data_IF_883454619161
#
_entry.id   IF_883454619161
#
_cell.length_a   1.000
_cell.length_b   1.000
_cell.length_c   1.000
_cell.angle_alpha   90.00
_cell.angle_beta   90.00
_cell.angle_gamma   90.00
#
_symmetry.space_group_name_H-M   'P 1'
#
loop_
_entity.id
_entity.type
_entity.pdbx_description
1 polymer ?
#
# COMPACT_ATOMS: atom_id res chain seq x y z
N UNK A 1 -73.32 38.56 19.71
CA UNK A 1 -72.46 37.86 18.19
C UNK A 1 -71.04 39.56 18.13
N UNK A 2 -69.63 39.71 18.44
CA UNK A 2 -69.06 38.41 18.21
C UNK A 2 -68.05 38.67 19.47
N UNK A 3 -67.43 37.81 20.36
CA UNK A 3 -66.29 37.73 21.27
C UNK A 3 -65.43 36.38 21.00
N UNK A 4 -65.54 36.07 19.27
CA UNK A 4 -64.73 34.83 19.22
C UNK A 4 -63.33 34.99 18.15
N UNK A 5 -63.40 36.72 18.34
CA UNK A 5 -62.14 37.08 17.12
C UNK A 5 -60.75 37.02 18.34
N UNK A 6 -60.84 37.43 19.53
CA UNK A 6 -59.65 37.38 20.37
C UNK A 6 -59.29 36.73 21.13
N UNK A 7 -60.58 35.67 21.30
CA UNK A 7 -59.99 33.70 21.32
C UNK A 7 -58.84 33.06 19.88
N UNK A 8 -59.02 33.44 18.95
CA UNK A 8 -58.15 32.56 18.09
C UNK A 8 -56.90 33.53 17.75
N UNK A 9 -56.94 34.65 17.91
CA UNK A 9 -55.91 35.65 18.38
C UNK A 9 -54.54 35.24 18.83
N UNK A 10 -55.11 34.39 20.26
CA UNK A 10 -54.10 34.49 21.05
C UNK A 10 -53.44 32.51 21.29
N UNK A 11 -53.70 31.77 20.06
CA UNK A 11 -53.86 30.44 20.08
C UNK A 11 -52.85 30.91 18.76
N UNK A 12 -52.49 32.30 18.37
CA UNK A 12 -50.81 32.10 17.80
C UNK A 12 -49.74 32.79 18.63
N UNK A 13 -49.77 32.42 19.47
CA UNK A 13 -48.21 32.77 20.23
C UNK A 13 -47.82 31.56 20.36
N UNK A 14 -46.94 31.33 19.28
CA UNK A 14 -46.11 30.77 19.16
C UNK A 14 -44.91 30.93 19.87
N UNK A 15 -44.06 29.88 20.87
CA UNK A 15 -43.08 29.93 21.68
C UNK A 15 -41.96 30.24 20.71
N UNK A 16 -41.50 31.92 20.99
CA UNK A 16 -40.17 32.17 20.47
C UNK A 16 -38.90 31.87 21.74
N UNK A 17 -38.73 30.62 21.82
CA UNK A 17 -37.91 30.85 23.52
C UNK A 17 -36.41 30.50 22.45
N UNK A 18 -35.55 31.31 22.58
CA UNK A 18 -34.20 30.90 21.80
C UNK A 18 -33.28 30.25 22.70
N UNK A 19 -32.65 29.63 21.64
CA UNK A 19 -31.00 28.73 22.71
C UNK A 19 -31.02 29.64 23.86
N UNK A 20 -30.60 28.91 24.64
CA UNK A 20 -29.59 29.60 26.14
C UNK A 20 -27.99 29.61 25.44
N UNK A 21 -27.70 30.27 25.90
CA UNK A 21 -25.81 29.99 26.34
C UNK A 21 -25.28 29.11 26.45
N UNK A 22 -25.69 28.33 27.55
CA UNK A 22 -25.52 27.11 27.94
C UNK A 22 -25.88 25.89 26.81
N UNK A 23 -27.11 26.23 26.57
CA UNK A 23 -27.05 25.34 25.11
C UNK A 23 -26.53 24.94 24.23
N UNK A 24 -25.84 26.29 23.42
CA UNK A 24 -24.58 26.40 22.12
C UNK A 24 -23.61 25.48 22.98
N UNK A 25 -23.09 25.98 24.14
CA UNK A 25 -21.76 26.06 24.53
C UNK A 25 -21.63 24.40 24.93
N UNK A 26 -22.91 23.76 25.28
CA UNK A 26 -22.84 21.83 25.31
C UNK A 26 -23.34 21.59 23.71
N UNK A 27 -24.19 22.20 22.72
CA UNK A 27 -23.68 21.87 21.53
C UNK A 27 -22.21 21.94 20.99
N UNK A 28 -21.36 23.15 20.74
CA UNK A 28 -20.14 22.96 20.32
C UNK A 28 -19.51 22.32 21.37
N UNK A 29 -19.82 21.94 22.54
CA UNK A 29 -18.60 20.91 23.42
C UNK A 29 -18.75 19.68 22.62
N UNK A 30 -20.14 18.76 22.77
CA UNK A 30 -20.52 17.71 21.59
C UNK A 30 -19.88 17.63 20.17
N UNK A 31 -20.31 18.21 19.74
CA UNK A 31 -19.84 18.26 18.08
C UNK A 31 -18.01 18.69 17.74
N UNK A 32 -17.87 19.07 19.22
CA UNK A 32 -15.98 19.48 19.32
C UNK A 32 -15.38 17.60 19.24
N UNK A 33 -16.31 16.91 20.53
CA UNK A 33 -15.68 15.32 20.78
C UNK A 33 -15.89 14.89 19.16
N UNK A 34 -16.87 14.81 18.93
CA UNK A 34 -17.50 13.96 17.19
C UNK A 34 -16.70 14.49 16.51
N UNK A 35 -16.00 15.59 16.11
CA UNK A 35 -15.17 16.01 15.03
C UNK A 35 -13.80 15.17 15.46
N UNK A 36 -13.56 15.13 16.76
CA UNK A 36 -11.99 14.81 17.06
C UNK A 36 -11.91 13.52 16.89
N UNK A 37 -13.16 12.43 17.30
CA UNK A 37 -13.13 11.57 17.36
C UNK A 37 -12.98 10.91 15.20
N UNK A 38 -14.11 11.71 14.59
CA UNK A 38 -13.71 11.40 12.91
C UNK A 38 -12.49 11.68 12.45
N UNK A 39 -11.68 12.58 12.67
CA UNK A 39 -10.23 13.04 12.92
C UNK A 39 -9.48 11.55 13.03
N UNK A 40 -9.67 11.05 14.53
CA UNK A 40 -8.94 9.86 14.82
C UNK A 40 -9.39 8.65 13.55
N UNK A 41 -10.27 8.41 13.50
CA UNK A 41 -10.60 7.40 12.61
C UNK A 41 -9.89 7.84 10.81
N UNK A 42 -10.22 9.41 10.92
CA UNK A 42 -9.56 9.44 9.41
C UNK A 42 -7.83 9.28 9.41
N UNK A 43 -7.04 9.77 10.43
CA UNK A 43 -6.18 9.39 10.52
C UNK A 43 -5.50 8.12 10.17
N UNK A 44 -6.46 6.34 11.43
CA UNK A 44 -5.97 5.55 11.09
C UNK A 44 -6.32 4.62 9.58
N UNK A 45 -7.64 5.23 8.92
CA UNK A 45 -7.67 5.13 7.32
C UNK A 45 -6.59 5.05 6.64
N UNK A 46 -6.08 6.47 6.74
CA UNK A 46 -4.67 7.08 5.73
C UNK A 46 -3.71 5.80 6.03
N UNK A 47 -3.42 5.68 7.14
CA UNK A 47 -2.11 4.97 7.64
C UNK A 47 -2.66 3.76 7.12
N UNK A 48 -3.60 2.83 7.03
CA UNK A 48 -4.25 1.63 6.77
C UNK A 48 -4.42 1.38 5.34
N UNK A 49 -4.64 2.72 4.13
CA UNK A 49 -4.85 2.69 2.95
C UNK A 49 -2.86 2.86 2.73
N UNK A 50 -2.63 3.56 3.03
CA UNK A 50 -1.22 3.94 2.77
C UNK A 50 -0.29 2.09 2.56
N UNK A 51 -0.17 1.58 3.66
CA UNK A 51 0.45 0.46 3.69
C UNK A 51 -0.51 -0.72 2.61
N UNK A 52 -1.75 -0.44 2.49
CA UNK A 52 -2.10 -1.42 1.04
C UNK A 52 -1.61 -0.92 -0.27
N UNK A 53 -1.64 0.41 -0.03
CA UNK A 53 -1.09 1.06 -2.17
C UNK A 53 0.29 0.40 -2.20
N UNK A 54 1.00 0.23 -1.47
CA UNK A 54 2.08 0.06 -1.43
C UNK A 54 2.49 -1.61 -1.38
N UNK A 55 1.56 -2.70 -0.93
CA UNK A 55 1.46 -3.80 -1.46
C UNK A 55 0.80 -3.66 -2.56
N UNK A 56 -0.21 -3.06 -3.02
CA UNK A 56 -0.42 -3.63 -4.62
C UNK A 56 0.20 -3.16 -5.55
N UNK A 57 1.15 -2.11 -5.58
CA UNK A 57 2.12 -1.55 -6.26
C UNK A 57 3.25 -2.96 -6.25
N UNK A 58 4.14 -3.08 -4.89
CA UNK A 58 4.89 -4.40 -4.99
C UNK A 58 4.67 -4.94 -5.95
N UNK A 59 3.48 -6.01 -5.31
CA UNK A 59 2.81 -7.10 -6.14
C UNK A 59 2.57 -7.24 -7.56
N UNK A 60 1.87 -5.80 -8.09
CA UNK A 60 1.80 -5.64 -9.73
C UNK A 60 3.59 -5.59 -10.04
N UNK A 61 4.44 -5.09 -9.74
CA UNK A 61 5.99 -5.08 -9.76
C UNK A 61 6.10 -6.48 -10.32
N UNK A 62 5.70 -7.19 -8.73
CA UNK A 62 6.45 -8.41 -9.14
C UNK A 62 5.80 -9.13 -9.92
N UNK A 63 4.28 -9.15 -10.12
CA UNK A 63 4.14 -9.94 -11.35
C UNK A 63 4.31 -9.78 -13.05
N UNK A 64 4.83 -8.16 -13.11
CA UNK A 64 5.30 -8.06 -14.40
C UNK A 64 6.49 -8.55 -14.47
N UNK A 65 7.39 -8.64 -13.50
CA UNK A 65 8.48 -9.35 -13.56
C UNK A 65 8.07 -10.62 -14.09
N UNK A 66 7.73 -11.15 -13.13
CA UNK A 66 7.12 -12.97 -13.13
C UNK A 66 6.94 -13.00 -15.43
N UNK A 67 6.05 -11.85 -15.25
CA UNK A 67 5.52 -12.21 -16.77
C UNK A 67 6.58 -12.38 -17.87
N UNK A 68 7.73 -11.15 -17.46
CA UNK A 68 9.17 -10.86 -18.72
C UNK A 68 9.82 -12.10 -18.15
N UNK A 69 10.00 -12.64 -17.17
CA UNK A 69 10.64 -14.18 -17.07
C UNK A 69 10.16 -15.15 -17.49
N UNK A 70 8.69 -15.34 -17.65
CA UNK A 70 7.51 -16.47 -18.31
C UNK A 70 8.27 -15.98 -20.32
N UNK A 71 8.33 -14.89 -20.28
CA UNK A 71 8.45 -14.58 -22.33
C UNK A 71 9.96 -15.13 -22.54
N UNK A 72 10.70 -15.33 -21.26
CA UNK A 72 12.35 -15.50 -21.69
C UNK A 72 12.55 -16.88 -22.24
N UNK A 73 13.36 -17.67 -22.85
CA UNK A 73 13.64 -18.77 -22.99
C UNK A 73 14.27 -19.45 -21.62
N UNK A 74 14.33 -20.62 -21.67
CA UNK A 74 15.11 -21.21 -20.77
C UNK A 74 16.79 -20.90 -21.01
N UNK A 75 17.05 -20.91 -22.33
CA UNK A 75 18.74 -20.59 -22.12
C UNK A 75 18.68 -19.19 -22.61
N UNK A 76 18.15 -18.40 -21.92
CA UNK A 76 18.01 -17.37 -21.85
C UNK A 76 19.25 -16.71 -21.17
N UNK A 77 20.37 -16.00 -21.48
CA UNK A 77 21.58 -15.63 -20.82
C UNK A 77 21.28 -14.42 -19.46
N UNK A 78 20.29 -14.37 -19.14
CA UNK A 78 19.55 -13.44 -18.00
C UNK A 78 19.31 -14.88 -17.04
N UNK A 79 19.35 -16.15 -17.27
CA UNK A 79 19.95 -16.93 -16.89
C UNK A 79 21.02 -18.00 -16.75
N UNK A 80 21.77 -17.17 -17.23
CA UNK A 80 23.23 -17.47 -16.89
C UNK A 80 23.58 -17.24 -15.70
N UNK A 81 23.89 -18.72 -15.10
CA UNK A 81 24.42 -18.76 -13.11
C UNK A 81 25.63 -17.87 -13.03
N UNK A 82 25.69 -16.62 -13.11
CA UNK A 82 27.17 -15.93 -12.78
C UNK A 82 27.43 -15.49 -11.12
N UNK A 83 26.00 -16.07 -10.39
CA UNK A 83 25.64 -15.35 -9.41
C UNK A 83 25.14 -16.16 -8.42
N UNK A 84 25.69 -17.69 -7.83
CA UNK A 84 25.99 -18.46 -7.24
C UNK A 84 25.59 -18.40 -6.18
N UNK A 85 25.68 -17.28 -5.37
CA UNK A 85 25.33 -16.74 -4.12
C UNK A 85 23.77 -16.38 -4.16
N UNK A 86 23.07 -16.71 -3.29
CA UNK A 86 21.33 -16.17 -3.15
C UNK A 86 21.67 -15.38 -2.53
N UNK A 87 20.82 -13.86 -3.07
CA UNK A 87 20.53 -13.15 -2.07
C UNK A 87 20.14 -13.26 -0.95
N UNK A 88 20.77 -12.58 0.39
CA UNK A 88 20.92 -13.31 1.62
C UNK A 88 20.22 -11.91 2.08
N UNK A 89 19.00 -11.86 3.35
CA UNK A 89 18.83 -10.72 3.52
C UNK A 89 19.80 -10.84 5.56
N UNK A 90 20.55 -10.04 5.48
CA UNK A 90 20.85 -9.89 7.05
C UNK A 90 20.14 -8.15 7.59
N UNK A 91 19.51 -8.60 8.22
CA UNK A 91 18.25 -7.70 9.24
C UNK A 91 18.29 -6.32 7.97
N UNK A 92 18.49 -5.25 8.15
CA UNK A 92 17.99 -4.49 6.90
C UNK A 92 19.00 -4.51 5.78
N UNK A 93 20.18 -4.97 5.72
CA UNK A 93 21.19 -4.86 4.72
C UNK A 93 20.67 -6.19 3.80
N UNK A 94 20.85 -5.88 2.56
CA UNK A 94 20.22 -6.71 1.38
C UNK A 94 22.29 -7.45 0.96
N UNK A 95 22.63 -8.71 1.30
CA UNK A 95 24.03 -9.18 1.15
C UNK A 95 23.73 -10.21 0.31
N UNK A 96 25.16 -10.56 -0.83
CA UNK A 96 25.09 -11.67 -1.74
C UNK A 96 24.52 -11.14 -3.09
N UNK A 97 24.62 -11.98 -4.39
CA UNK A 97 24.95 -11.80 -5.74
C UNK A 97 24.07 -11.89 -6.56
N UNK A 98 22.65 -11.90 -5.82
CA UNK A 98 21.73 -12.12 -6.82
C UNK A 98 21.46 -11.21 -7.78
N UNK A 99 20.83 -11.38 -9.21
CA UNK A 99 20.39 -10.46 -9.97
C UNK A 99 19.44 -9.43 -9.66
N UNK A 100 20.34 -8.12 -9.39
CA UNK A 100 19.52 -6.76 -8.88
C UNK A 100 18.98 -6.42 -10.57
N UNK A 101 17.66 -6.91 -10.35
CA UNK A 101 16.86 -6.08 -12.17
C UNK A 101 16.90 -4.74 -11.75
N UNK A 102 16.77 -4.27 -10.63
CA UNK A 102 16.63 -2.57 -10.64
C UNK A 102 16.92 -2.52 -8.74
N UNK A 103 17.88 -1.35 -9.01
CA UNK A 103 17.85 -0.16 -7.95
C UNK A 103 17.99 1.16 -8.46
N UNK A 104 17.05 1.46 -8.31
CA UNK A 104 16.76 2.96 -8.55
C UNK A 104 17.55 4.37 -7.56
N UNK A 105 18.36 3.96 -7.72
CA UNK A 105 19.27 5.34 -7.23
C UNK A 105 20.37 6.55 -8.90
N UNK A 106 19.33 7.10 -8.92
CA UNK A 106 19.49 8.13 -10.36
C UNK A 106 21.07 8.54 -10.31
N UNK A 107 21.91 8.11 -11.72
CA UNK A 107 22.89 9.12 -12.06
C UNK A 107 22.57 8.69 -13.76
N UNK A 108 22.06 9.82 -14.21
CA UNK A 108 21.22 9.96 -15.53
C UNK A 108 20.49 9.66 -16.15
N UNK A 109 19.57 10.60 -17.00
CA UNK A 109 18.97 9.80 -18.25
C UNK A 109 17.19 9.89 -17.70
N UNK A 110 16.32 10.10 -18.38
CA UNK A 110 14.93 10.23 -18.13
C UNK A 110 14.24 8.82 -17.91
N UNK A 111 14.63 8.35 -17.18
CA UNK A 111 13.65 7.16 -16.38
C UNK A 111 12.50 7.67 -15.54
N UNK A 112 11.04 6.88 -15.25
CA UNK A 112 10.50 7.42 -14.59
C UNK A 112 10.68 6.63 -13.47
N UNK A 113 10.72 7.25 -12.00
CA UNK A 113 11.51 6.85 -10.63
C UNK A 113 10.44 6.34 -9.98
N UNK A 114 10.31 5.46 -9.34
CA UNK A 114 9.53 4.77 -8.14
C UNK A 114 10.54 4.24 -7.02
N UNK A 115 11.23 5.21 -6.84
CA UNK A 115 12.18 4.89 -5.64
C UNK A 115 11.84 4.08 -4.35
N UNK A 116 10.87 3.70 -4.03
CA UNK A 116 10.56 2.94 -2.51
C UNK A 116 10.75 1.49 -2.87
N UNK A 117 10.60 1.10 -4.42
CA UNK A 117 10.67 -0.50 -4.56
C UNK A 117 12.07 -1.01 -4.97
N UNK A 118 12.83 -2.50 -4.52
CA UNK A 118 14.01 -2.67 -4.85
C UNK A 118 13.44 -3.98 -5.22
N UNK A 119 13.78 -4.83 -6.67
CA UNK A 119 13.40 -6.24 -7.07
C UNK A 119 14.31 -7.16 -7.09
N UNK A 120 14.37 -8.14 -6.80
CA UNK A 120 15.71 -9.21 -6.86
C UNK A 120 15.10 -10.79 -7.07
N UNK A 121 16.12 -10.71 -8.04
CA UNK A 121 16.01 -12.18 -8.12
C UNK A 121 16.95 -13.42 -7.99
N UNK A 122 16.69 -14.60 -7.86
CA UNK A 122 17.70 -15.93 -7.66
C UNK A 122 16.95 -17.04 -8.27
N UNK A 123 18.03 -17.34 -9.21
CA UNK A 123 17.85 -18.81 -9.95
C UNK A 123 18.63 -19.80 -9.23
N UNK A 124 17.61 -20.96 -9.08
CA UNK A 124 17.82 -22.12 -8.58
C UNK A 124 17.81 -23.40 -10.11
N UNK A 125 18.60 -24.10 -10.28
CA UNK A 125 19.02 -24.68 -11.71
C UNK A 125 18.44 -26.38 -10.30
N UNK A 126 17.65 -27.50 -11.38
CA UNK A 126 17.18 -28.68 -11.10
C UNK A 126 16.38 -28.50 -9.79
N UNK A 127 16.24 -27.62 -9.57
CA UNK A 127 14.76 -27.52 -8.17
C UNK A 127 13.37 -27.47 -9.13
N UNK A 128 11.91 -28.63 -8.61
CA UNK A 128 12.50 -29.37 -7.52
C UNK A 128 12.77 -30.84 -9.01
N UNK A 129 13.10 -30.34 -10.03
CA UNK A 129 12.97 -31.59 -10.99
C UNK A 129 14.18 -31.48 -11.70
N UNK A 130 14.83 -32.34 -12.16
CA UNK A 130 15.96 -31.95 -13.41
C UNK A 130 15.53 -31.81 -14.87
N UNK A 131 16.06 -30.31 -15.29
CA UNK A 131 16.18 -30.05 -16.41
C UNK A 131 14.99 -28.55 -15.98
N UNK A 132 15.05 -28.05 -14.51
CA UNK A 132 13.71 -27.05 -14.74
C UNK A 132 14.59 -25.93 -13.74
N UNK A 133 14.44 -24.83 -13.76
CA UNK A 133 15.11 -23.58 -12.98
C UNK A 133 13.74 -22.71 -11.88
N UNK A 134 14.08 -22.84 -11.13
CA UNK A 134 13.48 -22.47 -9.86
C UNK A 134 13.96 -21.06 -10.23
N UNK A 135 12.81 -19.93 -10.17
CA UNK A 135 13.10 -18.45 -10.05
C UNK A 135 11.96 -18.12 -9.19
N UNK A 136 12.35 -17.09 -8.46
CA UNK A 136 12.60 -16.67 -7.19
C UNK A 136 12.13 -15.09 -7.13
N UNK A 137 11.25 -14.08 -7.20
CA UNK A 137 11.44 -12.48 -7.40
C UNK A 137 10.99 -12.11 -6.24
N UNK A 138 11.49 -10.96 -5.29
CA UNK A 138 11.39 -10.93 -4.33
C UNK A 138 11.29 -8.94 -4.48
N UNK A 139 10.35 -8.90 -4.29
CA UNK A 139 10.10 -6.91 -4.05
C UNK A 139 10.39 -6.55 -3.18
N UNK A 140 11.17 -5.29 -2.51
CA UNK A 140 11.16 -4.81 -1.57
C UNK A 140 11.16 -3.59 -0.68
N UNK A 141 10.36 -2.88 -0.14
CA UNK A 141 9.85 -1.58 0.17
C UNK A 141 10.17 -1.19 1.50
N UNK A 142 10.05 -0.04 2.01
CA UNK A 142 10.28 0.54 3.22
C UNK A 142 8.51 0.95 3.47
N UNK A 143 7.91 0.47 4.88
CA UNK A 143 6.76 1.18 5.00
C UNK A 143 7.14 1.91 6.46
N UNK A 144 7.40 3.02 6.58
CA UNK A 144 7.97 4.12 7.65
C UNK A 144 9.62 3.34 8.26
N UNK A 145 9.57 2.72 9.16
CA UNK A 145 10.94 2.13 9.63
C UNK A 145 11.01 0.83 9.80
N UNK A 146 9.91 0.56 8.79
CA UNK A 146 9.60 -1.82 8.55
C UNK A 146 9.70 -1.62 7.47
N UNK A 147 11.19 -2.62 6.70
CA UNK A 147 11.21 -3.62 5.62
C UNK A 147 9.43 -4.53 5.41
N UNK A 148 9.62 -4.73 4.34
CA UNK A 148 8.21 -5.26 3.78
C UNK A 148 8.70 -6.09 2.35
N UNK A 149 8.29 -7.41 2.29
CA UNK A 149 8.58 -8.20 1.38
C UNK A 149 7.41 -8.74 0.57
N UNK A 150 7.43 -8.76 -0.62
CA UNK A 150 6.43 -9.55 -1.85
C UNK A 150 7.32 -10.56 -2.44
N UNK A 151 7.01 -12.18 -2.80
CA UNK A 151 7.93 -12.80 -3.00
C UNK A 151 7.21 -13.82 -3.62
N UNK A 152 7.41 -14.03 -4.93
CA UNK A 152 6.89 -15.04 -5.96
C UNK A 152 7.63 -16.05 -6.24
N UNK A 153 7.29 -17.24 -6.70
CA UNK A 153 8.13 -18.43 -7.45
C UNK A 153 7.60 -18.60 -8.50
N UNK A 154 8.51 -18.96 -9.67
CA UNK A 154 7.80 -19.48 -10.53
C UNK A 154 8.93 -21.01 -11.60
N UNK A 155 8.55 -21.76 -11.73
CA UNK A 155 9.33 -23.05 -12.41
C UNK A 155 9.07 -22.93 -13.65
N UNK A 156 10.91 -23.13 -14.69
CA UNK A 156 10.66 -22.91 -16.17
C UNK A 156 11.07 -24.58 -15.94
N UNK A 157 10.53 -25.23 -16.98
CA UNK A 157 11.16 -26.40 -17.28
C UNK A 157 11.43 -26.58 -18.58
N UNK A 158 12.55 -27.12 -18.85
CA UNK A 158 13.09 -27.63 -20.21
C UNK A 158 11.96 -28.37 -21.00
N UNK A 159 11.74 -27.79 -22.24
CA UNK A 159 10.83 -28.86 -22.99
C UNK A 159 11.82 -29.51 -24.13
#
# INVERSE_FOLDING_TARGET
MAPQLNTMANLLIKNNNGFTLIEVLVTITVLSIGILGAGAMQLSVLNGNAGSYDLTEATALALDQVENIIALDYNDPLFSDDNDTPYQRIGDQVVGGGLMIRTINSVGDNSVVSDNYTIFMDITDNVPAIDSKTIRVDVVWTEGDKLKTVSMNYIKTRY
#
